data_IF_348183222172
#
_entry.id   IF_348183222172
#
_cell.length_a   1.000
_cell.length_b   1.000
_cell.length_c   1.000
_cell.angle_alpha   90.00
_cell.angle_beta   90.00
_cell.angle_gamma   90.00
#
_symmetry.space_group_name_H-M   'P 1'
#
loop_
_entity.id
_entity.type
_entity.pdbx_description
1 polymer ?
#
# COMPACT_ATOMS: atom_id res chain seq x y z
N UNK A 1 7.94 -35.43 32.14
CA UNK A 1 7.12 -36.22 33.08
C UNK A 1 6.28 -35.53 33.16
N UNK A 2 5.07 -35.66 33.13
CA UNK A 2 3.60 -35.60 33.86
C UNK A 2 3.20 -33.81 34.03
N UNK A 3 3.03 -33.10 33.37
CA UNK A 3 2.01 -32.07 33.24
C UNK A 3 0.65 -32.19 34.16
N UNK A 4 0.53 -32.32 35.77
CA UNK A 4 -0.62 -32.34 36.31
C UNK A 4 -0.68 -31.42 37.88
N UNK A 5 -0.45 -30.12 38.01
CA UNK A 5 -0.70 -29.03 38.45
C UNK A 5 -1.34 -27.98 38.58
N UNK A 6 -1.90 -27.45 37.41
CA UNK A 6 -2.35 -26.36 37.07
C UNK A 6 -3.89 -26.00 36.99
N UNK A 7 -4.33 -26.54 38.36
CA UNK A 7 -5.82 -26.78 38.33
C UNK A 7 -6.63 -25.69 39.95
N UNK A 8 -5.55 -25.01 40.42
CA UNK A 8 -5.93 -24.46 41.80
C UNK A 8 -5.25 -23.37 41.82
N UNK A 9 -5.71 -22.52 41.21
CA UNK A 9 -5.74 -20.86 41.16
C UNK A 9 -7.05 -19.91 39.87
N UNK A 10 -8.00 -20.39 40.39
CA UNK A 10 -9.08 -19.34 39.93
C UNK A 10 -9.84 -18.72 41.13
N UNK A 11 -10.30 -17.76 41.00
CA UNK A 11 -10.85 -16.77 41.98
C UNK A 11 -10.33 -15.39 42.55
N UNK A 12 -10.25 -14.33 41.78
CA UNK A 12 -10.52 -12.75 42.30
C UNK A 12 -11.19 -12.20 41.20
N UNK A 13 -12.56 -12.12 41.45
CA UNK A 13 -13.53 -12.02 40.18
C UNK A 13 -13.41 -10.50 40.01
N UNK A 14 -13.25 -9.72 38.74
CA UNK A 14 -13.78 -8.60 38.37
C UNK A 14 -15.10 -9.41 37.34
N UNK A 15 -16.18 -8.66 37.71
CA UNK A 15 -17.52 -9.48 37.40
C UNK A 15 -17.56 -8.55 36.15
N UNK A 16 -17.59 -9.96 34.93
CA UNK A 16 -17.77 -10.23 33.54
C UNK A 16 -19.36 -10.32 33.59
N UNK A 17 -19.98 -9.47 32.77
CA UNK A 17 -21.75 -9.47 32.54
C UNK A 17 -21.51 -10.82 31.63
N UNK A 18 -21.93 -11.87 31.76
CA UNK A 18 -22.40 -12.90 30.85
C UNK A 18 -23.91 -12.19 30.30
N UNK A 19 -23.97 -12.18 29.02
CA UNK A 19 -25.29 -11.88 28.10
C UNK A 19 -25.52 -13.21 27.87
N UNK A 20 -26.21 -14.02 28.58
CA UNK A 20 -27.14 -14.71 28.16
C UNK A 20 -28.02 -14.36 26.96
N UNK A 21 -27.88 -15.14 26.14
CA UNK A 21 -29.12 -14.87 24.98
C UNK A 21 -30.04 -15.68 24.96
N UNK A 22 -31.32 -15.38 26.11
CA UNK A 22 -32.13 -16.21 26.00
C UNK A 22 -32.89 -15.87 25.26
N UNK A 23 -33.93 -16.98 24.39
CA UNK A 23 -34.68 -16.96 23.44
C UNK A 23 -36.26 -16.22 24.57
N UNK A 24 -36.40 -15.29 23.36
CA UNK A 24 -37.19 -13.98 24.49
C UNK A 24 -37.74 -13.02 23.46
N UNK A 25 -38.90 -12.94 22.75
CA UNK A 25 -39.44 -12.17 21.88
C UNK A 25 -39.44 -10.68 22.45
N UNK A 26 -39.18 -9.79 21.89
CA UNK A 26 -39.72 -8.55 22.10
C UNK A 26 -39.48 -7.62 20.65
N UNK A 27 -40.81 -6.99 20.99
CA UNK A 27 -41.68 -5.79 19.92
C UNK A 27 -40.46 -4.20 19.77
N UNK A 28 -40.92 -3.95 18.41
CA UNK A 28 -40.17 -2.75 17.99
C UNK A 28 -40.03 -1.60 19.17
N UNK A 29 -38.51 -1.12 18.77
CA UNK A 29 -38.67 0.16 18.21
C UNK A 29 -37.39 1.36 18.54
N UNK A 30 -36.98 1.83 17.17
CA UNK A 30 -36.12 2.73 17.01
C UNK A 30 -34.91 2.87 17.19
N UNK A 31 -34.28 2.66 16.21
CA UNK A 31 -33.03 3.51 15.71
C UNK A 31 -31.13 3.30 15.65
N UNK A 32 -30.84 2.78 14.48
CA UNK A 32 -29.28 2.40 14.17
C UNK A 32 -29.54 2.03 12.98
N UNK A 33 -29.07 3.12 11.96
CA UNK A 33 -28.67 2.46 10.22
C UNK A 33 -27.87 1.40 10.12
N UNK A 34 -28.34 0.32 10.34
CA UNK A 34 -27.24 -0.76 9.33
C UNK A 34 -27.28 -0.09 7.72
N UNK A 35 -26.31 -0.35 7.23
CA UNK A 35 -26.72 -0.65 5.54
C UNK A 35 -27.21 -1.79 4.94
N UNK A 36 -28.21 -2.05 4.76
CA UNK A 36 -28.64 -3.48 4.15
C UNK A 36 -29.15 -2.90 2.79
N UNK A 37 -28.14 -3.00 1.93
CA UNK A 37 -28.87 -3.80 0.83
C UNK A 37 -27.95 -4.92 -0.19
N UNK A 38 -27.88 -6.10 -0.26
CA UNK A 38 -26.99 -6.72 -1.11
C UNK A 38 -27.33 -6.43 -2.43
N UNK A 39 -26.49 -6.32 -3.17
CA UNK A 39 -26.79 -6.17 -4.74
C UNK A 39 -25.19 -7.31 -5.08
N UNK A 40 -25.40 -8.30 -4.83
CA UNK A 40 -24.35 -9.61 -5.61
C UNK A 40 -24.19 -9.25 -7.06
N UNK A 41 -23.43 -8.33 -7.44
CA UNK A 41 -22.76 -8.04 -8.90
C UNK A 41 -21.36 -9.18 -8.68
N UNK A 42 -21.37 -9.78 -9.27
CA UNK A 42 -20.29 -10.39 -9.68
C UNK A 42 -18.86 -9.80 -9.21
N UNK A 43 -18.47 -10.34 -7.57
CA UNK A 43 -17.21 -9.68 -7.76
C UNK A 43 -16.06 -9.60 -8.80
N UNK A 44 -15.79 -8.69 -9.79
CA UNK A 44 -15.01 -9.09 -10.73
C UNK A 44 -13.55 -9.13 -10.07
N UNK A 45 -13.11 -10.94 -10.06
CA UNK A 45 -11.88 -10.97 -9.96
C UNK A 45 -10.85 -10.21 -10.51
N UNK A 46 -10.12 -9.77 -8.96
CA UNK A 46 -8.71 -9.12 -9.62
C UNK A 46 -7.58 -9.93 -10.23
N UNK A 47 -7.16 -9.52 -11.35
CA UNK A 47 -6.15 -10.33 -11.84
C UNK A 47 -4.65 -9.18 -11.27
N UNK A 48 -3.60 -9.88 -10.80
CA UNK A 48 -2.54 -9.18 -10.33
C UNK A 48 -1.66 -10.05 -11.14
N UNK A 49 -1.21 -10.81 -11.98
CA UNK A 49 -0.30 -11.75 -12.41
C UNK A 49 -0.90 -11.94 -13.46
N UNK A 50 0.42 -12.02 -14.64
CA UNK A 50 0.21 -12.24 -16.14
C UNK A 50 1.19 -12.75 -16.63
N UNK A 51 0.93 -13.78 -17.37
CA UNK A 51 2.43 -15.14 -17.65
C UNK A 51 3.24 -14.27 -19.00
N UNK A 52 2.61 -12.69 -19.11
CA UNK A 52 3.91 -12.84 -20.17
C UNK A 52 4.93 -11.22 -19.72
N UNK A 53 4.54 -11.31 -18.08
CA UNK A 53 5.44 -10.58 -17.57
C UNK A 53 6.52 -11.31 -17.11
N UNK A 54 7.70 -11.64 -17.82
CA UNK A 54 8.71 -12.32 -17.63
C UNK A 54 10.25 -11.95 -18.60
N UNK A 55 10.95 -12.09 -18.35
CA UNK A 55 12.28 -11.74 -18.66
C UNK A 55 13.08 -10.20 -17.90
N UNK A 56 13.87 -10.60 -17.94
CA UNK A 56 14.96 -9.09 -16.81
C UNK A 56 14.29 -7.70 -17.50
N UNK A 57 14.16 -7.34 -18.49
CA UNK A 57 13.69 -6.35 -19.26
C UNK A 57 12.15 -6.30 -18.76
N UNK A 58 11.57 -6.47 -18.49
CA UNK A 58 9.63 -6.63 -17.94
C UNK A 58 9.38 -7.03 -16.51
N UNK A 59 9.99 -8.22 -15.84
CA UNK A 59 10.13 -8.53 -14.67
C UNK A 59 9.91 -7.40 -13.20
N UNK A 60 10.51 -6.48 -13.58
CA UNK A 60 10.36 -5.08 -12.78
C UNK A 60 8.81 -4.55 -12.76
N UNK A 61 8.44 -4.62 -13.29
CA UNK A 61 6.56 -3.94 -13.77
C UNK A 61 5.38 -4.66 -13.35
N UNK A 62 6.17 -6.27 -12.41
CA UNK A 62 5.02 -6.93 -11.67
C UNK A 62 4.87 -6.17 -10.52
N UNK A 63 5.52 -5.45 -10.30
CA UNK A 63 5.14 -4.71 -8.71
C UNK A 63 4.35 -3.53 -9.20
N UNK A 64 4.56 -2.78 -10.04
CA UNK A 64 3.63 -1.39 -10.13
C UNK A 64 2.26 -1.65 -11.01
N UNK A 65 2.16 -3.03 -11.63
CA UNK A 65 0.60 -3.38 -12.28
C UNK A 65 0.02 -4.10 -11.29
N UNK A 66 0.49 -4.71 -10.31
CA UNK A 66 0.12 -5.15 -8.97
C UNK A 66 -0.74 -4.16 -8.19
N UNK A 67 0.53 -2.94 -8.23
CA UNK A 67 -0.12 -1.90 -7.26
C UNK A 67 -1.40 -1.04 -7.71
N UNK A 68 -1.22 -1.41 -9.18
CA UNK A 68 -2.63 -0.79 -9.71
C UNK A 68 -3.83 -1.56 -9.47
N UNK A 69 -3.19 -2.90 -9.54
CA UNK A 69 -4.82 -3.83 -10.00
C UNK A 69 -5.84 -3.28 -9.10
N UNK A 70 -5.50 -2.71 -7.64
CA UNK A 70 -6.99 -2.37 -7.21
C UNK A 70 -7.77 -1.16 -7.75
N UNK A 71 -7.13 -0.84 -8.96
CA UNK A 71 -7.74 0.27 -9.60
C UNK A 71 -7.85 0.08 -11.20
N UNK A 72 -9.26 0.47 -12.04
CA UNK A 72 -9.20 0.18 -13.00
C UNK A 72 -8.65 0.77 -14.21
N UNK A 73 -7.27 0.86 -13.75
CA UNK A 73 -6.43 1.51 -15.22
C UNK A 73 -6.10 0.84 -16.47
N UNK A 74 -5.73 0.16 -15.70
CA UNK A 74 -4.66 -1.06 -17.08
C UNK A 74 -5.53 -2.44 -17.08
N UNK A 75 -6.52 -2.66 -18.25
CA UNK A 75 -6.75 -3.85 -18.62
C UNK A 75 -6.04 -4.81 -19.19
N UNK A 76 -5.73 -5.81 -18.85
CA UNK A 76 -5.53 -6.93 -19.77
C UNK A 76 -5.99 -7.05 -21.16
N UNK A 77 -5.55 -8.21 -21.91
CA UNK A 77 -6.10 -8.20 -23.03
C UNK A 77 -7.38 -9.51 -22.85
N UNK A 78 -7.97 -9.66 -23.74
CA UNK A 78 -9.15 -10.44 -24.23
C UNK A 78 -8.21 -11.79 -24.03
N UNK A 79 -6.98 -12.13 -24.19
CA UNK A 79 -5.96 -13.26 -24.63
C UNK A 79 -5.37 -13.60 -23.03
N UNK A 80 -5.45 -12.77 -22.15
CA UNK A 80 -5.37 -12.92 -20.91
C UNK A 80 -3.82 -12.11 -20.58
N UNK A 81 -3.26 -12.02 -21.91
CA UNK A 81 -2.15 -11.23 -21.74
C UNK A 81 -1.97 -9.96 -21.10
N UNK A 82 -0.91 -9.30 -20.60
CA UNK A 82 -0.71 -8.18 -19.60
C UNK A 82 -0.29 -6.78 -21.48
N UNK A 83 0.96 -7.49 -21.93
CA UNK A 83 1.59 -7.01 -23.49
C UNK A 83 2.21 -5.87 -23.00
N UNK A 84 3.92 -6.19 -21.76
CA UNK A 84 4.32 -5.20 -21.01
C UNK A 84 4.83 -4.49 -22.44
N UNK A 85 5.45 -5.17 -23.48
CA UNK A 85 6.51 -4.85 -24.54
C UNK A 85 5.62 -3.92 -25.67
N UNK A 86 4.52 -3.93 -25.62
CA UNK A 86 3.51 -3.22 -26.71
C UNK A 86 3.61 -1.54 -26.13
N UNK A 87 3.93 -1.23 -27.32
CA UNK A 87 4.17 0.45 -27.26
C UNK A 87 2.56 1.33 -26.98
N UNK A 88 2.11 2.02 -26.24
CA UNK A 88 0.91 2.87 -26.00
C UNK A 88 0.65 3.59 -26.97
N UNK A 89 -0.16 4.22 -27.13
CA UNK A 89 -0.47 5.43 -28.09
C UNK A 89 -0.80 6.55 -27.40
N UNK A 90 -0.88 7.59 -28.07
CA UNK A 90 -1.62 8.90 -27.10
C UNK A 90 -2.80 8.82 -26.15
N UNK A 91 -3.62 8.21 -27.40
CA UNK A 91 -5.10 7.71 -26.70
C UNK A 91 -4.40 6.89 -25.58
N UNK A 92 -4.43 5.92 -25.33
CA UNK A 92 -4.29 4.61 -24.55
C UNK A 92 -3.59 5.87 -22.90
N UNK A 93 -2.59 6.10 -23.69
CA UNK A 93 -1.38 6.87 -22.44
C UNK A 93 -2.66 8.44 -21.86
N UNK A 94 -3.49 8.91 -22.42
CA UNK A 94 -4.58 9.61 -21.42
C UNK A 94 -5.61 8.84 -20.95
N UNK A 95 -6.41 7.90 -21.70
CA UNK A 95 -7.14 6.83 -20.64
C UNK A 95 -6.48 6.38 -19.42
N UNK A 96 -5.61 5.73 -20.05
CA UNK A 96 -4.69 5.73 -18.31
C UNK A 96 -4.38 6.40 -17.38
N UNK A 97 -3.80 7.54 -17.64
CA UNK A 97 -3.82 8.47 -16.92
C UNK A 97 -4.92 9.34 -16.11
N UNK A 98 -5.49 9.17 -17.05
CA UNK A 98 -7.55 9.86 -16.29
C UNK A 98 -7.98 9.14 -15.38
N UNK A 99 -7.58 7.69 -15.37
CA UNK A 99 -8.20 6.87 -14.53
C UNK A 99 -7.92 6.34 -13.58
N UNK A 100 -6.07 6.83 -13.31
CA UNK A 100 -5.20 7.06 -11.85
C UNK A 100 -6.00 8.22 -11.10
N UNK A 101 -6.75 9.55 -12.32
CA UNK A 101 -6.41 10.76 -11.29
C UNK A 101 -8.05 10.76 -11.27
N UNK A 102 -8.88 9.51 -10.98
CA UNK A 102 -10.51 8.92 -10.95
C UNK A 102 -11.11 10.32 -11.76
N UNK A 103 -11.44 10.42 -13.27
CA UNK A 103 -11.76 10.71 -14.78
C UNK A 103 -12.56 10.26 -15.31
N UNK A 104 -12.39 8.87 -15.30
CA UNK A 104 -13.03 7.77 -15.73
C UNK A 104 -14.83 8.16 -16.04
N UNK A 105 -15.37 8.16 -14.95
CA UNK A 105 -16.98 8.26 -14.83
C UNK A 105 -16.90 9.57 -16.17
N UNK A 106 -16.22 10.87 -15.90
CA UNK A 106 -16.61 11.85 -16.35
C UNK A 106 -16.17 11.81 -17.98
N UNK A 107 -14.90 11.05 -18.10
CA UNK A 107 -15.06 10.65 -19.70
C UNK A 107 -15.67 9.74 -20.16
N UNK A 108 -15.90 9.14 -19.96
CA UNK A 108 -16.91 7.80 -20.22
C UNK A 108 -18.30 8.63 -20.28
N UNK A 109 -18.38 9.81 -19.43
CA UNK A 109 -20.46 10.32 -19.50
C UNK A 109 -20.67 10.65 -21.20
N UNK A 110 -22.28 10.75 -21.45
CA UNK A 110 -22.40 10.90 -22.65
C UNK A 110 -22.05 12.49 -23.14
N UNK A 111 -22.50 12.98 -22.13
CA UNK A 111 -21.46 14.73 -22.54
C UNK A 111 -20.02 14.47 -23.06
N UNK A 112 -19.13 14.08 -22.50
CA UNK A 112 -17.74 13.93 -22.81
C UNK A 112 -17.68 13.23 -24.31
N UNK A 113 -18.37 12.19 -24.12
CA UNK A 113 -18.15 11.31 -25.72
C UNK A 113 -19.10 11.58 -26.62
N UNK A 114 -19.74 12.85 -26.78
CA UNK A 114 -20.56 13.26 -27.78
C UNK A 114 -19.71 14.55 -28.51
N UNK A 115 -18.64 15.05 -27.51
CA UNK A 115 -18.12 16.11 -27.85
C UNK A 115 -17.53 16.18 -29.28
N UNK A 116 -17.67 17.78 -30.14
CA UNK A 116 -16.93 17.44 -31.04
C UNK A 116 -15.43 18.13 -30.77
N UNK A 117 -14.38 17.10 -30.91
CA UNK A 117 -13.01 17.61 -30.63
C UNK A 117 -12.50 18.72 -31.59
N UNK A 118 -11.50 19.57 -31.21
CA UNK A 118 -10.83 21.02 -31.76
C UNK A 118 -9.83 20.12 -33.16
N UNK A 119 -9.37 19.25 -33.01
CA UNK A 119 -8.73 18.32 -33.97
C UNK A 119 -9.04 18.25 -35.58
N UNK A 120 -7.91 18.28 -36.23
CA UNK A 120 -8.03 18.05 -37.70
C UNK A 120 -8.59 16.46 -38.03
N UNK A 121 -7.39 15.58 -37.55
CA UNK A 121 -7.78 14.46 -37.17
C UNK A 121 -8.16 13.82 -36.01
N UNK A 122 -9.46 14.49 -35.56
CA UNK A 122 -10.35 14.13 -34.52
C UNK A 122 -11.29 12.81 -35.39
N UNK A 123 -11.26 12.51 -36.61
CA UNK A 123 -11.99 11.24 -36.76
C UNK A 123 -11.27 10.18 -36.96
N UNK A 124 -9.71 10.44 -36.85
CA UNK A 124 -9.22 9.12 -36.48
C UNK A 124 -9.21 8.67 -34.88
N UNK A 125 -9.92 9.33 -33.94
CA UNK A 125 -9.73 9.27 -32.26
C UNK A 125 -11.13 8.20 -32.19
N UNK A 126 -10.78 6.83 -32.06
CA UNK A 126 -11.97 5.89 -31.89
C UNK A 126 -12.89 6.32 -30.78
N UNK A 127 -14.21 5.79 -31.09
CA UNK A 127 -15.08 6.25 -30.44
C UNK A 127 -14.70 6.45 -28.74
N UNK A 128 -14.42 5.08 -28.35
CA UNK A 128 -14.45 4.93 -26.52
C UNK A 128 -13.36 6.41 -25.93
N UNK A 129 -12.77 6.61 -26.76
CA UNK A 129 -11.58 7.23 -26.73
C UNK A 129 -12.51 8.87 -26.52
N UNK A 130 -13.43 9.50 -27.32
CA UNK A 130 -13.94 10.63 -27.59
C UNK A 130 -13.76 11.62 -26.63
N UNK A 131 -14.49 11.06 -25.50
CA UNK A 131 -14.39 11.27 -24.42
C UNK A 131 -13.32 11.83 -23.31
N UNK A 132 -12.35 10.69 -23.49
CA UNK A 132 -11.10 11.05 -23.12
C UNK A 132 -10.21 11.95 -23.48
N UNK A 133 -10.32 12.42 -24.47
CA UNK A 133 -9.53 13.59 -25.24
C UNK A 133 -10.31 14.79 -25.17
N UNK A 134 -11.46 14.95 -24.34
CA UNK A 134 -12.45 16.15 -24.32
C UNK A 134 -11.89 16.15 -22.82
N UNK A 135 -11.79 15.68 -21.54
CA UNK A 135 -11.63 15.58 -20.69
C UNK A 135 -9.76 16.39 -20.40
N UNK A 136 -9.17 15.50 -21.32
CA UNK A 136 -7.85 16.11 -21.81
C UNK A 136 -7.19 16.98 -22.04
N UNK A 137 -8.31 17.71 -22.53
CA UNK A 137 -8.37 19.30 -22.94
C UNK A 137 -9.27 19.93 -21.99
N UNK A 138 -9.81 20.27 -21.46
CA UNK A 138 -10.04 20.33 -20.02
C UNK A 138 -9.50 20.24 -19.09
N UNK A 139 -8.76 19.66 -18.37
CA UNK A 139 -7.73 19.22 -17.43
C UNK A 139 -6.45 20.04 -17.93
N UNK A 140 -6.27 20.63 -19.40
CA UNK A 140 -4.98 20.81 -19.90
C UNK A 140 -3.95 19.98 -19.49
N UNK A 141 -4.31 18.64 -19.98
CA UNK A 141 -3.56 18.03 -20.13
C UNK A 141 -2.77 17.94 -21.44
N UNK A 142 -3.40 17.96 -22.49
CA UNK A 142 -3.33 18.44 -24.42
C UNK A 142 -3.65 19.49 -24.67
N UNK A 143 -2.88 20.30 -25.57
CA UNK A 143 -2.83 21.89 -25.95
C UNK A 143 -3.76 22.12 -27.02
N UNK A 144 -5.54 22.89 -26.82
CA UNK A 144 -5.91 23.22 -28.04
C UNK A 144 -5.61 24.05 -28.87
N UNK A 145 -4.43 24.60 -28.57
CA UNK A 145 -3.39 25.07 -30.13
C UNK A 145 -2.65 24.09 -31.02
N UNK A 146 -2.77 22.76 -30.30
CA UNK A 146 -2.51 21.63 -31.77
C UNK A 146 -3.10 21.38 -32.77
N UNK A 147 -3.22 21.16 -33.67
CA UNK A 147 -3.93 21.38 -34.59
C UNK A 147 -4.66 19.77 -35.14
N UNK A 148 -3.51 19.07 -34.81
CA UNK A 148 -3.57 17.46 -34.70
C UNK A 148 -3.23 16.52 -33.48
N UNK A 149 -3.87 15.61 -32.85
CA UNK A 149 -4.02 14.77 -31.43
C UNK A 149 -2.86 13.89 -31.76
N UNK A 150 -2.93 12.96 -33.22
CA UNK A 150 -2.43 11.97 -33.51
C UNK A 150 -2.91 10.54 -32.45
N UNK A 151 -4.01 10.07 -32.67
CA UNK A 151 -4.72 9.45 -31.10
C UNK A 151 -4.10 8.18 -31.30
N UNK A 152 -3.53 7.46 -31.95
CA UNK A 152 -2.76 6.30 -32.70
C UNK A 152 -1.43 6.26 -32.96
N UNK A 153 -0.65 7.32 -32.61
CA UNK A 153 0.51 7.60 -32.59
C UNK A 153 1.20 6.62 -31.62
N UNK A 154 2.93 5.89 -31.35
CA UNK A 154 3.10 5.90 -29.92
C UNK A 154 3.50 7.15 -29.47
N UNK A 155 2.89 7.55 -28.12
CA UNK A 155 3.24 8.01 -27.26
C UNK A 155 4.59 8.03 -26.74
N UNK A 156 5.64 9.30 -27.15
CA UNK A 156 6.83 9.28 -26.72
C UNK A 156 7.26 9.55 -25.09
N UNK A 157 8.10 9.24 -24.61
CA UNK A 157 8.30 8.88 -23.32
C UNK A 157 8.42 10.54 -22.36
N UNK A 158 9.05 11.39 -23.56
CA UNK A 158 9.18 12.74 -22.69
C UNK A 158 7.32 13.29 -22.46
N UNK A 159 6.77 13.05 -23.92
CA UNK A 159 5.51 13.30 -23.53
C UNK A 159 4.14 12.97 -22.84
N UNK A 160 4.43 11.64 -22.51
CA UNK A 160 3.93 10.80 -21.48
C UNK A 160 4.13 11.21 -20.28
N UNK A 161 5.67 11.56 -19.78
CA UNK A 161 5.64 12.03 -18.66
C UNK A 161 5.26 13.73 -18.39
N UNK A 162 4.96 14.76 -19.32
CA UNK A 162 4.44 15.80 -19.41
C UNK A 162 3.09 15.76 -18.84
N UNK A 163 2.73 14.98 -19.62
CA UNK A 163 0.87 14.29 -19.14
C UNK A 163 1.06 14.03 -17.83
N UNK A 164 1.65 13.02 -17.47
CA UNK A 164 1.40 12.28 -16.13
C UNK A 164 1.81 13.90 -15.07
N UNK A 165 2.55 14.45 -15.11
CA UNK A 165 2.57 15.19 -14.38
C UNK A 165 2.08 16.46 -14.36
N UNK A 166 1.52 16.78 -15.47
CA UNK A 166 0.51 17.82 -15.45
C UNK A 166 -1.26 17.30 -14.83
N UNK A 167 -1.51 15.71 -15.18
CA UNK A 167 -2.51 15.23 -14.09
C UNK A 167 -2.51 14.86 -12.96
N UNK A 168 -1.04 15.18 -12.41
CA UNK A 168 -0.68 15.40 -11.00
C UNK A 168 -1.10 16.98 -10.07
N UNK A 169 -1.90 17.76 -11.40
CA UNK A 169 -1.38 18.93 -10.81
C UNK A 169 -0.19 19.52 -10.39
N UNK A 170 0.91 19.03 -10.92
CA UNK A 170 2.49 19.56 -10.77
C UNK A 170 2.79 20.62 -12.08
N UNK A 171 2.40 20.96 -12.76
CA UNK A 171 2.18 21.96 -13.66
C UNK A 171 3.39 22.76 -13.62
N UNK A 172 2.45 23.82 -12.57
CA UNK A 172 3.27 24.59 -11.80
C UNK A 172 4.70 24.65 -11.00
N UNK A 173 5.08 23.41 -10.58
CA UNK A 173 6.20 23.00 -9.68
C UNK A 173 7.05 22.78 -11.13
N UNK A 174 6.83 22.18 -12.47
CA UNK A 174 7.57 21.90 -13.52
C UNK A 174 8.38 23.12 -14.21
N UNK A 175 7.09 24.39 -14.29
CA UNK A 175 7.49 26.25 -14.95
C UNK A 175 8.23 26.40 -13.91
N UNK A 176 8.08 26.21 -12.67
CA UNK A 176 9.36 26.63 -11.55
C UNK A 176 10.93 26.47 -12.11
N UNK A 177 10.57 25.00 -12.55
CA UNK A 177 11.82 24.18 -12.74
C UNK A 177 12.52 24.58 -14.83
N UNK A 178 12.10 25.77 -15.19
CA UNK A 178 12.33 25.76 -16.19
C UNK A 178 14.32 25.66 -16.29
N UNK A 179 14.88 24.97 -17.29
CA UNK A 179 15.88 24.60 -17.52
C UNK A 179 16.76 24.10 -16.61
N UNK A 180 15.97 23.61 -15.42
CA UNK A 180 16.99 22.76 -14.35
C UNK A 180 17.88 21.55 -15.12
N UNK A 181 19.46 21.44 -14.31
CA UNK A 181 19.99 20.05 -14.72
C UNK A 181 19.39 18.83 -14.33
N UNK A 182 19.31 18.13 -15.44
CA UNK A 182 18.96 16.72 -15.39
C UNK A 182 20.02 15.72 -15.05
N UNK A 183 19.66 14.80 -14.50
CA UNK A 183 21.07 13.56 -14.34
C UNK A 183 20.88 12.29 -15.45
N UNK A 184 20.70 12.68 -16.77
CA UNK A 184 20.09 12.10 -18.10
C UNK A 184 21.04 12.98 -19.19
N UNK A 185 21.77 12.30 -20.27
CA UNK A 185 22.94 12.78 -20.60
C UNK A 185 23.05 12.92 -22.14
N UNK A 186 21.50 12.53 -22.30
CA UNK A 186 20.41 12.86 -24.06
C UNK A 186 19.67 13.88 -23.68
N UNK A 187 19.67 14.59 -22.99
CA UNK A 187 18.55 15.96 -22.38
C UNK A 187 18.42 17.37 -22.76
N UNK A 188 20.13 17.40 -23.40
CA UNK A 188 20.78 18.77 -23.89
C UNK A 188 19.32 19.34 -24.98
N UNK A 189 19.10 18.60 -26.07
CA UNK A 189 17.86 19.45 -26.81
C UNK A 189 16.81 19.32 -26.48
N UNK A 190 16.41 18.96 -24.90
CA UNK A 190 15.25 19.64 -24.56
C UNK A 190 14.99 20.98 -24.26
N UNK A 191 13.88 21.73 -24.35
CA UNK A 191 13.59 22.91 -24.41
C UNK A 191 13.36 23.13 -22.88
N UNK A 192 13.64 24.48 -22.61
CA UNK A 192 14.20 24.55 -20.99
C UNK A 192 12.51 24.27 -20.14
N UNK A 193 11.49 24.34 -20.83
CA UNK A 193 10.30 23.61 -20.06
C UNK A 193 9.86 22.04 -19.89
N UNK A 194 10.55 21.74 -20.81
CA UNK A 194 10.56 19.99 -21.08
C UNK A 194 11.54 19.74 -19.88
N UNK A 195 12.48 20.52 -19.83
CA UNK A 195 13.84 20.35 -18.44
C UNK A 195 12.87 19.87 -17.75
N UNK A 196 11.87 21.12 -17.03
CA UNK A 196 11.36 21.54 -15.79
C UNK A 196 10.14 20.35 -15.70
N UNK A 197 9.82 19.93 -16.31
CA UNK A 197 8.55 18.54 -15.98
C UNK A 197 9.39 17.93 -15.96
N UNK A 198 10.61 17.26 -16.94
CA UNK A 198 11.82 16.05 -16.37
C UNK A 198 12.31 15.84 -15.30
N UNK A 199 12.21 17.52 -14.83
CA UNK A 199 12.94 17.22 -13.41
C UNK A 199 12.01 16.87 -11.77
N UNK A 200 10.75 17.88 -12.31
CA UNK A 200 9.47 17.24 -11.55
C UNK A 200 9.59 15.78 -11.81
N UNK A 201 9.54 15.10 -12.60
CA UNK A 201 9.49 13.63 -12.47
C UNK A 201 10.29 13.01 -12.06
N UNK A 202 11.91 13.03 -12.01
CA UNK A 202 13.03 12.47 -11.33
C UNK A 202 12.65 12.95 -9.99
N UNK A 203 12.19 14.11 -9.54
CA UNK A 203 12.07 14.08 -8.05
C UNK A 203 11.26 13.55 -7.25
N UNK A 204 9.87 13.35 -8.05
CA UNK A 204 8.34 12.78 -7.82
C UNK A 204 8.83 10.95 -7.74
N UNK A 205 9.78 10.88 -7.83
CA UNK A 205 10.06 9.44 -8.38
C UNK A 205 9.68 8.92 -9.50
N UNK A 206 8.83 9.59 -10.47
CA UNK A 206 7.83 9.05 -11.60
C UNK A 206 9.26 8.35 -12.25
N UNK A 207 10.66 9.13 -13.04
CA UNK A 207 11.31 8.95 -13.81
C UNK A 207 12.46 8.98 -13.37
N UNK A 208 13.03 7.61 -13.68
CA UNK A 208 14.19 7.08 -13.37
C UNK A 208 15.40 7.09 -14.39
N UNK A 209 15.04 6.98 -15.05
CA UNK A 209 16.00 6.96 -16.83
C UNK A 209 16.53 5.35 -16.93
N UNK A 210 17.26 5.09 -18.14
CA UNK A 210 17.71 3.38 -18.57
C UNK A 210 19.43 4.03 -18.21
N UNK A 211 20.30 3.19 -17.04
CA UNK A 211 21.47 2.94 -16.93
C UNK A 211 21.98 2.37 -18.27
N UNK A 212 22.81 3.03 -18.59
CA UNK A 212 23.91 2.81 -20.12
C UNK A 212 24.66 1.70 -20.02
N UNK A 213 25.65 0.89 -20.55
CA UNK A 213 26.28 0.12 -20.35
C UNK A 213 27.61 0.58 -19.75
N UNK A 214 27.63 2.43 -19.92
CA UNK A 214 28.95 3.15 -19.53
C UNK A 214 28.55 3.34 -18.39
N UNK A 215 27.47 3.12 -17.16
CA UNK A 215 26.99 3.27 -16.26
C UNK A 215 26.39 4.98 -16.05
N UNK A 216 26.45 5.93 -17.30
CA UNK A 216 25.44 6.93 -17.34
C UNK A 216 24.15 6.59 -17.73
N UNK A 217 23.62 7.74 -17.70
CA UNK A 217 21.69 7.42 -17.35
C UNK A 217 21.30 8.53 -18.73
N UNK A 218 19.93 7.96 -19.50
CA UNK A 218 19.85 8.54 -20.37
C UNK A 218 17.86 8.62 -19.68
N UNK A 219 17.12 9.28 -20.61
CA UNK A 219 15.88 9.78 -20.46
C UNK A 219 15.55 8.68 -21.38
N UNK A 220 16.04 9.27 -23.17
CA UNK A 220 14.98 8.69 -23.86
C UNK A 220 13.76 9.44 -24.67
N UNK A 221 14.07 10.64 -24.91
CA UNK A 221 12.64 11.41 -25.09
C UNK A 221 11.64 11.56 -25.92
N UNK A 222 12.66 10.64 -27.27
CA UNK A 222 11.89 10.71 -28.57
C UNK A 222 11.51 9.11 -28.46
N UNK A 223 12.04 8.33 -28.07
CA UNK A 223 11.66 6.47 -27.90
C UNK A 223 10.00 6.17 -27.54
N UNK A 224 9.39 5.63 -27.83
CA UNK A 224 8.25 5.17 -27.27
C UNK A 224 7.64 4.50 -26.34
N UNK A 225 6.92 4.81 -25.65
CA UNK A 225 6.95 4.49 -24.33
C UNK A 225 6.11 2.96 -24.46
N UNK A 226 6.33 1.96 -24.02
CA UNK A 226 6.12 0.68 -23.62
C UNK A 226 4.52 0.46 -22.37
N UNK A 227 3.94 -0.25 -22.60
CA UNK A 227 2.83 -0.55 -21.43
C UNK A 227 3.50 -0.59 -20.26
N UNK A 228 4.36 -1.78 -19.85
CA UNK A 228 5.35 -1.88 -18.72
C UNK A 228 6.24 -0.35 -18.55
N UNK A 229 6.23 0.29 -19.03
CA UNK A 229 7.26 1.51 -19.20
C UNK A 229 6.03 2.64 -18.52
N UNK A 230 5.34 2.53 -19.35
CA UNK A 230 4.45 4.04 -18.55
C UNK A 230 3.42 3.23 -17.21
N UNK A 231 3.36 1.64 -16.80
CA UNK A 231 2.63 1.10 -15.88
C UNK A 231 3.84 1.36 -14.44
N UNK A 232 4.97 1.36 -14.58
CA UNK A 232 6.14 1.71 -13.70
C UNK A 232 5.75 3.54 -13.58
N UNK A 233 5.91 3.95 -14.46
CA UNK A 233 4.96 5.65 -14.38
C UNK A 233 3.94 5.72 -13.17
N UNK A 234 2.80 5.34 -13.62
CA UNK A 234 1.83 5.25 -12.66
C UNK A 234 1.15 4.61 -11.64
N UNK A 235 2.64 3.55 -11.21
CA UNK A 235 2.28 2.60 -10.24
C UNK A 235 3.04 3.65 -9.26
N UNK A 236 4.19 4.69 -10.07
CA UNK A 236 4.47 5.52 -8.48
C UNK A 236 3.59 6.74 -8.16
N UNK A 237 3.33 7.10 -9.42
CA UNK A 237 1.87 8.22 -9.64
C UNK A 237 0.53 8.26 -8.75
N UNK A 238 0.69 6.73 -8.78
CA UNK A 238 -0.53 6.03 -7.71
C UNK A 238 -0.43 6.21 -6.27
N UNK A 239 0.77 6.66 -5.93
CA UNK A 239 1.09 6.77 -4.30
C UNK A 239 0.79 8.85 -4.01
N UNK A 240 0.69 9.39 -4.83
CA UNK A 240 0.79 10.70 -5.39
C UNK A 240 -0.90 10.91 -5.06
N UNK A 241 -1.53 10.55 -5.69
CA UNK A 241 -2.99 10.94 -6.32
C UNK A 241 -4.16 10.52 -4.88
N UNK A 242 -5.09 10.77 -4.55
CA UNK A 242 -6.33 10.45 -3.57
C UNK A 242 -6.61 9.08 -4.31
N UNK A 243 -6.16 8.04 -3.22
CA UNK A 243 -6.73 6.52 -3.30
C UNK A 243 -7.07 6.07 -2.34
N UNK A 244 -8.41 6.12 -2.07
CA UNK A 244 -9.21 5.25 -1.06
C UNK A 244 -8.80 3.87 -0.81
N UNK A 245 -8.10 3.30 -1.66
CA UNK A 245 -8.00 1.95 -1.20
C UNK A 245 -6.73 2.02 -0.89
N UNK A 246 -5.80 2.89 -0.52
CA UNK A 246 -4.48 3.22 -0.20
C UNK A 246 -4.10 3.34 1.46
N UNK A 247 -3.77 2.04 2.20
CA UNK A 247 -2.90 2.72 3.33
C UNK A 247 -1.96 2.74 3.89
N UNK A 248 -1.32 3.80 4.82
CA UNK A 248 0.10 3.49 5.36
C UNK A 248 0.03 3.83 6.63
N UNK A 249 0.93 2.58 7.11
CA UNK A 249 0.95 2.71 8.39
C UNK A 249 1.88 1.68 9.30
N UNK A 250 2.27 0.65 9.91
CA UNK A 250 2.54 0.13 10.62
C UNK A 250 2.18 -1.32 10.82
N UNK A 251 2.44 -2.15 10.82
CA UNK A 251 2.15 -3.54 11.05
C UNK A 251 2.11 -3.93 12.80
N UNK A 252 0.93 -4.00 12.97
CA UNK A 252 0.51 -4.07 14.82
C UNK A 252 0.64 -5.45 15.29
N UNK A 253 0.33 -6.47 14.43
CA UNK A 253 -0.04 -8.27 14.45
C UNK A 253 0.08 -8.61 13.12
N UNK A 254 0.25 -9.97 12.74
CA UNK A 254 0.40 -10.71 11.57
C UNK A 254 0.23 -11.71 11.87
N UNK A 255 -1.10 -12.60 11.22
CA UNK A 255 -1.47 -13.96 10.89
C UNK A 255 -1.11 -14.19 9.37
N UNK A 256 0.08 -15.00 9.05
CA UNK A 256 1.17 -15.26 8.08
C UNK A 256 -0.45 -15.87 7.28
N UNK A 257 -0.73 -15.56 5.44
CA UNK A 257 -1.74 -16.16 4.61
C UNK A 257 -2.97 -16.37 5.30
N UNK A 258 -3.43 -15.45 6.81
CA UNK A 258 -4.55 -15.15 6.86
C UNK A 258 -4.98 -13.54 7.13
N UNK A 259 -4.21 -12.80 7.60
CA UNK A 259 -4.88 -11.19 7.51
C UNK A 259 -3.80 -10.60 8.43
N UNK A 260 -3.73 -9.11 8.28
CA UNK A 260 -3.01 -8.15 8.96
C UNK A 260 -3.62 -6.80 9.71
N UNK A 261 -3.09 -6.89 11.03
CA UNK A 261 -3.81 -6.05 11.28
C UNK A 261 -2.43 -4.21 11.43
N UNK A 262 -3.15 -3.47 10.84
CA UNK A 262 -2.19 -2.12 10.60
C UNK A 262 -2.87 -0.68 11.22
N UNK A 263 -1.92 -0.37 12.07
CA UNK A 263 -1.87 1.33 12.56
C UNK A 263 -1.78 2.16 11.77
N UNK A 264 -2.74 2.81 11.33
CA UNK A 264 -2.19 3.60 10.68
C UNK A 264 -1.52 5.16 11.16
N UNK A 265 -0.88 5.99 10.27
CA UNK A 265 -0.52 7.04 10.62
C UNK A 265 -1.33 7.68 11.96
N UNK A 266 -2.18 8.19 11.60
CA UNK A 266 -3.82 8.57 12.73
C UNK A 266 -3.77 7.87 13.96
N UNK A 267 -3.07 6.86 14.09
CA UNK A 267 -3.19 5.91 15.31
C UNK A 267 -4.58 5.01 15.09
N UNK A 268 -5.35 4.55 14.23
CA UNK A 268 -6.06 3.98 14.29
C UNK A 268 -5.84 2.31 13.59
N UNK A 269 -6.19 1.34 14.02
CA UNK A 269 -5.94 -0.14 13.80
C UNK A 269 -7.00 -0.71 13.30
N UNK A 270 -6.65 -1.07 12.18
CA UNK A 270 -7.47 -2.03 11.31
C UNK A 270 -7.10 -3.29 10.59
N UNK A 271 -8.05 -3.86 10.68
CA UNK A 271 -7.86 -5.73 10.20
C UNK A 271 -7.98 -5.86 8.61
N UNK A 272 -6.87 -6.40 7.86
CA UNK A 272 -7.33 -6.72 6.75
C UNK A 272 -6.72 -8.03 6.62
N UNK A 273 -7.55 -9.36 5.86
CA UNK A 273 -7.61 -10.24 5.59
C UNK A 273 -6.75 -10.85 4.25
N UNK A 274 -6.14 -11.64 4.30
CA UNK A 274 -5.45 -11.46 2.37
C UNK A 274 -6.03 -11.87 1.61
N UNK A 275 -6.01 -11.29 0.68
CA UNK A 275 -6.98 -11.61 -0.55
C UNK A 275 -6.45 -13.05 -1.19
N UNK A 276 -7.01 -14.09 -1.88
CA UNK A 276 -5.95 -14.94 -2.01
C UNK A 276 -4.67 -15.05 -2.84
N UNK A 277 -4.63 -14.28 -3.97
CA UNK A 277 -3.40 -13.88 -4.48
C UNK A 277 -2.90 -12.52 -4.30
N UNK A 278 -2.65 -12.13 -3.28
CA UNK A 278 -2.41 -11.37 -2.64
C UNK A 278 -0.66 -10.78 -2.88
N UNK A 279 -0.15 -9.93 -3.21
CA UNK A 279 1.30 -9.70 -3.42
C UNK A 279 2.01 -8.65 -2.72
N UNK A 280 2.82 -9.72 -1.92
CA UNK A 280 3.56 -8.53 -0.70
C UNK A 280 4.77 -8.65 -1.45
N UNK A 281 5.40 -7.60 -1.06
CA UNK A 281 6.88 -7.13 -1.32
C UNK A 281 7.63 -6.38 0.00
N UNK A 282 8.98 -6.88 -0.34
CA UNK A 282 10.03 -6.41 1.18
C UNK A 282 11.21 -6.48 0.25
N UNK A 283 11.97 -5.52 0.64
CA UNK A 283 13.35 -5.05 0.12
C UNK A 283 13.40 -5.14 -1.36
N UNK A 284 12.55 -4.89 -2.25
CA UNK A 284 12.48 -4.28 -3.59
C UNK A 284 11.73 -6.07 -4.22
N UNK A 285 11.62 -7.06 -3.10
CA UNK A 285 11.45 -8.42 -3.96
C UNK A 285 9.79 -8.69 -3.84
N UNK A 286 9.55 -9.42 -4.32
CA UNK A 286 8.11 -10.26 -4.12
C UNK A 286 8.72 -11.47 -2.79
N UNK A 287 7.64 -11.08 -1.93
CA UNK A 287 7.66 -12.75 -0.82
C UNK A 287 6.78 -13.26 -0.79
N UNK A 288 7.01 -14.10 0.38
CA UNK A 288 5.87 -14.40 0.80
C UNK A 288 5.13 -13.95 2.47
N UNK A 289 3.76 -14.02 2.74
CA UNK A 289 3.08 -13.10 3.78
C UNK A 289 3.73 -13.35 4.99
N UNK A 290 4.48 -14.44 4.77
CA UNK A 290 5.35 -15.02 6.18
C UNK A 290 6.74 -14.49 6.48
N UNK A 291 7.26 -13.15 5.47
CA UNK A 291 8.68 -12.51 5.50
C UNK A 291 7.95 -10.91 6.34
N UNK A 292 6.90 -10.82 6.75
CA UNK A 292 6.39 -9.56 7.12
C UNK A 292 6.41 -9.58 8.80
N UNK A 293 6.67 -8.85 9.18
CA UNK A 293 7.32 -8.57 10.79
C UNK A 293 6.26 -7.44 11.66
N UNK A 294 5.56 -7.91 12.66
CA UNK A 294 5.11 -6.95 13.42
C UNK A 294 6.38 -5.62 13.60
N UNK A 295 6.17 -4.34 13.07
CA UNK A 295 6.58 -2.85 13.49
C UNK A 295 7.28 -2.62 11.93
N UNK A 296 7.07 -3.65 10.49
CA UNK A 296 7.06 -3.38 9.68
C UNK A 296 6.14 -1.67 9.17
N UNK A 297 6.96 -0.89 8.84
CA UNK A 297 6.23 0.15 7.87
C UNK A 297 5.65 -0.31 6.46
N UNK A 298 4.47 -0.03 6.09
CA UNK A 298 3.98 -1.00 5.00
C UNK A 298 2.75 0.31 4.07
N UNK A 299 3.48 0.61 3.14
CA UNK A 299 1.70 0.39 1.85
C UNK A 299 1.47 -0.48 1.25
N UNK A 300 -0.32 -0.56 1.81
CA UNK A 300 -1.05 -1.61 1.72
C UNK A 300 -1.98 -1.00 0.56
N UNK A 301 -2.68 -1.51 -0.70
CA UNK A 301 -3.91 -1.71 -1.29
C UNK A 301 -5.04 -2.96 -1.08
N UNK A 302 -6.10 -2.39 -0.93
CA UNK A 302 -7.00 -3.37 -0.76
C UNK A 302 -8.26 -3.25 -1.19
N UNK A 303 -9.03 -4.29 -1.58
CA UNK A 303 -10.17 -4.54 -2.44
C UNK A 303 -11.26 -5.33 -1.31
N UNK A 304 -12.51 -4.12 -1.75
CA UNK A 304 -13.57 -4.90 -0.66
C UNK A 304 -13.02 -5.35 0.98
N UNK A 305 -11.99 -4.36 1.65
CA UNK A 305 -11.31 -4.65 3.06
C UNK A 305 -10.23 -5.99 3.23
N UNK A 306 -10.36 -6.40 1.69
CA UNK A 306 -8.88 -7.21 1.60
C UNK A 306 -7.61 -6.96 1.17
N UNK A 307 -6.49 -7.18 1.65
CA UNK A 307 -5.32 -6.87 1.28
C UNK A 307 -4.94 -7.58 -0.30
N UNK A 308 -4.52 -6.49 -1.13
CA UNK A 308 -4.28 -7.19 -2.62
C UNK A 308 -2.91 -7.08 -2.53
N UNK A 309 -2.29 -5.54 -2.53
CA UNK A 309 -0.54 -5.67 -2.82
C UNK A 309 0.13 -4.78 -0.91
N UNK A 310 1.00 -5.25 -1.01
CA UNK A 310 1.35 -5.12 0.38
C UNK A 310 2.84 -4.77 -0.01
N UNK A 311 3.64 -3.42 -0.18
CA UNK A 311 5.07 -3.24 0.40
C UNK A 311 5.61 -2.66 1.63
N UNK A 312 6.57 -3.50 1.98
CA UNK A 312 7.03 -3.16 3.05
C UNK A 312 8.03 -1.99 2.68
N UNK A 313 7.87 -0.77 3.39
CA UNK A 313 8.61 0.53 2.66
C UNK A 313 9.62 1.02 4.07
N UNK A 314 9.51 0.52 5.32
CA UNK A 314 10.62 0.52 6.23
C UNK A 314 10.66 -1.09 6.95
N UNK A 315 11.88 -1.58 6.90
CA UNK A 315 11.50 -3.01 7.95
C UNK A 315 11.38 -2.24 9.27
N UNK A 316 10.79 -3.14 10.06
CA UNK A 316 10.74 -3.24 11.26
C UNK A 316 12.52 -3.47 11.39
N UNK A 317 12.82 -1.79 12.64
CA UNK A 317 14.45 -1.96 12.95
C UNK A 317 14.61 -3.10 13.85
N UNK A 318 15.13 -3.50 13.66
CA UNK A 318 15.29 -4.17 14.86
C UNK A 318 14.78 -2.98 16.05
N UNK A 319 14.04 -3.69 16.94
CA UNK A 319 13.59 -3.31 18.60
C UNK A 319 15.04 -3.49 19.15
N UNK A 320 16.11 -2.16 19.22
CA UNK A 320 16.89 -2.75 20.43
C UNK A 320 16.69 -3.23 21.43
N UNK A 321 17.56 -4.56 21.85
CA UNK A 321 17.05 -4.95 22.85
C UNK A 321 16.39 -4.56 24.31
N UNK A 322 15.97 -4.39 24.70
CA UNK A 322 15.29 -3.51 25.76
C UNK A 322 15.01 -4.23 26.59
N UNK A 323 15.77 -3.44 27.76
CA UNK A 323 15.34 -4.16 29.53
C UNK A 323 14.17 -3.40 29.71
N UNK A 324 13.17 -3.88 30.56
CA UNK A 324 12.46 -3.04 31.59
C UNK A 324 12.19 -4.15 32.86
N UNK A 325 12.10 -3.22 34.27
CA UNK A 325 11.84 -3.36 35.25
C UNK A 325 10.59 -2.57 35.69
N UNK A 326 9.95 -3.09 36.53
CA UNK A 326 8.23 -2.85 36.92
C UNK A 326 7.76 -3.94 38.08
N UNK A 327 7.07 -3.75 38.94
CA UNK A 327 6.04 -4.38 39.76
C UNK A 327 5.20 -4.90 38.68
N UNK A 328 4.90 -6.17 39.04
CA UNK A 328 4.31 -7.42 37.96
C UNK A 328 3.04 -7.39 38.71
N UNK A 329 1.92 -6.99 37.45
CA UNK A 329 0.33 -6.85 38.20
C UNK A 329 -0.03 -7.63 37.67
N UNK A 330 0.33 -8.72 36.65
CA UNK A 330 -0.52 -10.25 36.11
C UNK A 330 -0.08 -10.43 34.62
N UNK A 331 -0.34 -11.36 34.15
CA UNK A 331 0.05 -12.08 32.76
C UNK A 331 -1.41 -13.17 32.31
N UNK A 332 -1.57 -13.11 31.03
CA UNK A 332 -2.43 -13.93 30.35
C UNK A 332 -1.55 -15.15 29.96
N UNK A 333 -2.29 -16.09 29.99
CA UNK A 333 -1.58 -17.45 29.79
C UNK A 333 -2.89 -18.46 28.13
N UNK A 334 -2.42 -18.53 26.98
CA UNK A 334 -2.91 -19.52 26.62
C UNK A 334 -3.63 -20.69 27.09
N UNK A 335 -4.72 -21.65 26.15
CA UNK A 335 -5.28 -22.88 26.54
C UNK A 335 -4.05 -24.06 26.90
N UNK A 336 -2.81 -23.82 26.39
CA UNK A 336 -1.99 -24.94 26.68
C UNK A 336 -1.12 -24.44 28.14
N UNK A 337 -1.37 -23.04 28.12
CA UNK A 337 -0.83 -22.34 29.46
C UNK A 337 0.32 -21.81 29.84
N UNK A 338 0.79 -21.65 28.61
CA UNK A 338 1.87 -20.19 27.96
C UNK A 338 1.30 -19.31 27.69
N UNK A 339 2.47 -18.09 28.58
CA UNK A 339 2.58 -16.78 28.92
C UNK A 339 2.39 -16.16 27.71
N UNK A 340 1.32 -15.57 27.23
CA UNK A 340 1.46 -14.67 25.84
C UNK A 340 1.27 -13.51 26.18
N UNK A 341 1.08 -12.82 27.74
CA UNK A 341 1.90 -11.83 28.00
C UNK A 341 1.71 -11.62 28.97
N UNK A 342 2.48 -10.44 29.15
CA UNK A 342 3.13 -10.01 30.93
C UNK A 342 2.69 -8.28 30.84
N UNK A 343 1.97 -8.10 32.30
CA UNK A 343 1.64 -6.56 32.92
C UNK A 343 2.68 -6.09 33.61
N UNK A 344 2.96 -4.81 33.54
CA UNK A 344 4.10 -4.12 34.64
C UNK A 344 3.52 -3.19 35.34
N UNK A 345 3.45 -2.54 36.52
CA UNK A 345 3.62 -0.97 36.61
C UNK A 345 4.67 -0.37 36.95
N UNK A 346 4.60 0.64 36.58
CA UNK A 346 5.67 1.45 36.31
C UNK A 346 5.46 2.69 36.95
N UNK A 347 6.11 3.62 37.99
CA UNK A 347 6.11 5.38 38.00
C UNK A 347 6.65 5.97 36.05
N UNK A 348 6.28 6.26 35.59
CA UNK A 348 6.38 7.35 34.56
C UNK A 348 6.23 8.75 34.61
N UNK A 349 6.80 9.36 34.56
CA UNK A 349 6.95 11.18 35.11
C UNK A 349 5.70 11.78 35.93
N UNK A 350 6.48 10.80 37.49
CA UNK A 350 5.72 11.07 38.47
C UNK A 350 4.25 10.65 38.96
N UNK A 351 3.84 9.73 37.78
CA UNK A 351 2.60 8.63 37.97
C UNK A 351 2.66 7.29 37.52
N UNK A 352 1.74 6.67 38.42
CA UNK A 352 1.82 5.41 38.01
C UNK A 352 1.05 4.66 37.03
N UNK A 353 1.78 3.96 36.13
CA UNK A 353 0.44 3.20 34.48
C UNK A 353 1.26 1.76 34.60
N UNK A 354 0.65 1.06 34.10
CA UNK A 354 0.19 -0.02 33.72
C UNK A 354 0.46 0.07 32.26
N UNK A 355 1.67 -1.36 32.03
CA UNK A 355 1.92 -1.34 30.59
C UNK A 355 2.34 -2.93 30.39
N UNK A 356 0.76 -3.56 29.49
CA UNK A 356 1.12 -5.10 28.90
C UNK A 356 2.39 -5.15 27.63
N UNK A 357 2.93 -6.32 27.89
CA UNK A 357 3.86 -6.86 27.06
C UNK A 357 3.53 -8.44 26.21
N UNK A 358 3.73 -8.30 24.63
CA UNK A 358 3.63 -9.34 24.28
C UNK A 358 4.50 -10.43 24.41
N UNK A 359 4.73 -12.00 25.04
CA UNK A 359 5.72 -12.83 25.43
C UNK A 359 6.19 -13.47 24.00
N UNK A 360 7.04 -13.93 24.07
CA UNK A 360 7.32 -15.14 23.32
C UNK A 360 7.21 -16.05 23.08
N UNK A 361 6.67 -17.49 22.73
CA UNK A 361 6.35 -19.04 22.85
C UNK A 361 7.29 -19.59 23.35
N UNK A 362 8.48 -19.01 22.90
CA UNK A 362 10.15 -19.31 23.57
C UNK A 362 10.46 -18.93 24.77
N UNK A 363 10.00 -18.13 25.66
CA UNK A 363 10.45 -17.08 26.76
C UNK A 363 10.94 -17.98 27.43
N UNK A 364 12.33 -17.35 27.98
CA UNK A 364 12.77 -18.08 29.36
C UNK A 364 12.56 -17.37 30.66
N UNK A 365 12.25 -18.01 30.85
CA UNK A 365 11.89 -17.77 32.93
C UNK A 365 13.51 -18.03 33.69
N UNK A 366 13.75 -16.93 34.08
CA UNK A 366 14.83 -17.34 35.36
C UNK A 366 14.30 -16.74 36.76
N UNK A 367 14.19 -17.89 37.54
CA UNK A 367 13.71 -17.79 39.26
C UNK A 367 12.36 -19.01 39.11
N UNK A 368 12.03 -19.11 40.45
CA UNK A 368 10.85 -20.07 40.68
C UNK A 368 9.61 -19.40 40.07
N UNK A 369 8.58 -19.72 39.65
CA UNK A 369 7.16 -20.18 39.58
C UNK A 369 6.67 -19.11 40.41
N UNK A 370 6.86 -19.69 41.96
CA UNK A 370 6.32 -19.17 43.06
C UNK A 370 6.58 -17.97 43.44
N UNK A 371 7.30 -16.96 42.31
CA UNK A 371 8.14 -15.68 42.89
C UNK A 371 7.33 -15.00 41.87
N UNK A 372 6.80 -15.06 41.00
CA UNK A 372 5.86 -14.34 40.34
C UNK A 372 4.40 -13.68 41.07
N UNK A 373 4.82 -13.25 41.74
CA UNK A 373 3.70 -12.75 42.60
C UNK A 373 3.46 -10.88 42.52
N UNK A 374 2.02 -10.66 42.32
CA UNK A 374 1.92 -9.11 42.44
C UNK A 374 2.52 -8.39 43.45
N UNK A 375 3.00 -7.43 42.65
CA UNK A 375 3.82 -6.09 43.52
C UNK A 375 5.07 -6.42 43.44
N UNK A 376 5.51 -8.03 43.12
CA UNK A 376 6.90 -7.85 42.98
C UNK A 376 7.48 -7.23 41.75
N UNK A 377 8.86 -6.68 42.26
CA UNK A 377 9.83 -6.27 41.51
C UNK A 377 10.23 -7.45 40.49
N UNK A 378 10.17 -7.35 39.07
CA UNK A 378 10.80 -8.51 38.27
C UNK A 378 11.60 -7.40 36.75
N UNK A 379 12.39 -7.93 36.35
CA UNK A 379 12.87 -7.52 34.97
C UNK A 379 12.38 -8.33 34.05
N UNK A 380 11.96 -7.86 32.65
CA UNK A 380 11.79 -8.54 31.28
C UNK A 380 12.90 -7.89 30.62
N UNK A 381 12.95 -8.71 29.49
CA UNK A 381 14.45 -8.36 28.38
C UNK A 381 13.29 -9.28 27.60
N UNK A 382 13.70 -8.15 26.37
CA UNK A 382 12.96 -7.73 25.41
C UNK A 382 13.60 -7.90 23.88
N UNK A 383 13.27 -8.87 23.18
CA UNK A 383 13.72 -8.48 21.71
C UNK A 383 12.76 -8.96 20.42
N UNK A 384 13.07 -7.54 19.72
CA UNK A 384 12.01 -7.24 18.13
C UNK A 384 10.29 -6.70 18.44
N UNK A 385 10.55 -6.26 19.80
CA UNK A 385 8.83 -6.13 20.19
C UNK A 385 8.06 -6.82 21.20
N UNK A 386 8.97 -7.97 21.92
CA UNK A 386 8.21 -9.31 22.47
C UNK A 386 9.21 -9.56 23.26
N UNK A 387 8.91 -10.06 24.75
CA UNK A 387 9.38 -10.13 25.78
C UNK A 387 10.56 -11.71 25.50
N UNK A 388 11.34 -12.10 25.40
CA UNK A 388 12.25 -13.35 25.32
C UNK A 388 12.79 -14.16 26.60
N UNK A 389 12.86 -13.00 28.20
CA UNK A 389 13.34 -13.36 29.04
C UNK A 389 12.44 -12.91 30.63
N UNK A 390 11.99 -13.74 31.64
CA UNK A 390 11.58 -12.98 32.58
C UNK A 390 12.52 -13.31 33.32
N UNK A 391 13.00 -12.25 34.50
CA UNK A 391 13.54 -12.85 35.67
C UNK A 391 12.77 -12.26 36.87
N UNK A 392 12.80 -13.50 37.57
CA UNK A 392 11.36 -13.05 38.87
C UNK A 392 12.32 -12.78 40.01
N UNK A 393 13.20 -12.49 40.02
CA UNK A 393 14.32 -11.87 40.92
C UNK A 393 14.97 -11.01 40.27
N UNK A 394 15.10 -9.32 41.11
CA UNK A 394 16.43 -8.39 40.52
C UNK A 394 18.03 -9.09 40.67
N UNK A 395 18.46 -9.27 39.47
CA UNK A 395 19.95 -9.49 39.16
C UNK A 395 20.47 -8.34 40.20
N UNK A 396 21.45 -8.30 41.37
CA UNK A 396 21.89 -7.32 41.60
C UNK A 396 22.84 -6.47 40.90
#
# INVERSE_FOLDING_TARGET
MNNKFWQKAALSGLAFTLFTAGLGTVTSAQGGKQPSSAIKSPEEELKLSFDDIQGGDVEWAAKPIASLATRPIFYGYPDGGFHPRKPISRLETLAFILRLVDKKQQAESSEEMNTKLPFLDADDVSSWGVGYVSVGLKENLISPGESYFYPEQGASRLWATKVTVKALGLEQEALSKKGAKLPFIDTNELSDEDKGYLAVGVEKGLIYGFIESNGERTFRPHDIITKAQYAGILGNAGDLVQDPTLVKGRISAVAPGQSLQVTTDLGETFTYPFYKDAHVYKNGSKVSSYALNTGDQIKLRHHYGSAVFIEVTKNAGITPDFTVTGEFEGMLVNSNGQITTVSLKRALNGSAASTRYTVSPNVVIYGKESDLTVNKMIKLDGKDGVIVAIYLTPQK
#
